data_IF_677628362330
#
_entry.id   IF_677628362330
#
_cell.length_a   1.000
_cell.length_b   1.000
_cell.length_c   1.000
_cell.angle_alpha   90.00
_cell.angle_beta   90.00
_cell.angle_gamma   90.00
#
_symmetry.space_group_name_H-M   'P 1'
#
loop_
_entity.id
_entity.type
_entity.pdbx_description
1 polymer ?
#
# COMPACT_ATOMS: atom_id res chain seq x y z
N UNK A 1 -12.71 32.37 -35.42
CA UNK A 1 -11.46 31.36 -34.85
C UNK A 1 -11.49 31.36 -33.09
N UNK A 2 -12.16 29.98 -33.35
CA UNK A 2 -12.62 29.31 -31.79
C UNK A 2 -11.41 28.97 -31.77
N UNK A 3 -10.66 29.04 -30.29
CA UNK A 3 -9.44 28.06 -29.73
C UNK A 3 -10.34 27.02 -28.83
N UNK A 4 -10.01 26.19 -29.82
CA UNK A 4 -10.45 24.77 -28.93
C UNK A 4 -9.30 24.40 -27.99
N UNK A 5 -9.85 24.59 -27.37
CA UNK A 5 -8.75 24.68 -25.62
C UNK A 5 -8.83 22.89 -25.50
N UNK A 6 -8.10 21.99 -25.77
CA UNK A 6 -7.91 20.59 -25.59
C UNK A 6 -8.66 20.14 -24.11
N UNK A 7 -9.58 19.19 -23.78
CA UNK A 7 -9.28 19.18 -22.40
C UNK A 7 -8.12 18.74 -21.65
N UNK A 8 -7.34 18.78 -20.86
CA UNK A 8 -6.23 18.03 -19.81
C UNK A 8 -7.03 17.03 -19.62
N UNK A 9 -6.57 15.82 -20.18
CA UNK A 9 -7.06 14.17 -19.29
C UNK A 9 -6.70 14.47 -17.82
N UNK A 10 -8.41 14.01 -17.27
CA UNK A 10 -8.20 13.98 -16.12
C UNK A 10 -7.47 12.69 -15.62
N UNK A 11 -6.33 13.02 -14.92
CA UNK A 11 -5.62 11.45 -14.87
C UNK A 11 -6.57 11.09 -13.88
N UNK A 12 -6.89 9.72 -14.37
CA UNK A 12 -8.17 8.62 -13.57
C UNK A 12 -7.61 8.51 -11.59
N UNK A 13 -7.93 9.42 -10.94
CA UNK A 13 -8.17 9.28 -9.59
C UNK A 13 -7.98 7.84 -8.74
N UNK A 14 -7.47 6.96 -8.28
CA UNK A 14 -6.83 6.13 -7.94
C UNK A 14 -8.82 5.87 -7.39
N UNK A 15 -9.36 4.34 -7.66
CA UNK A 15 -10.46 3.80 -6.98
C UNK A 15 -10.47 4.29 -5.72
N UNK A 16 -9.56 4.42 -4.46
CA UNK A 16 -9.51 4.66 -3.56
C UNK A 16 -9.77 6.26 -3.15
N UNK A 17 -9.38 6.96 -3.67
CA UNK A 17 -9.22 8.36 -3.90
C UNK A 17 -10.31 9.02 -3.67
N UNK A 18 -11.14 8.49 -4.78
CA UNK A 18 -12.31 8.54 -4.94
C UNK A 18 -13.30 8.18 -4.31
N UNK A 19 -13.37 7.14 -3.65
CA UNK A 19 -13.75 6.21 -2.54
C UNK A 19 -14.05 7.14 -0.83
N UNK A 20 -12.52 7.37 -0.93
CA UNK A 20 -11.85 8.66 0.51
C UNK A 20 -12.61 9.99 0.21
N UNK A 21 -12.82 10.43 -1.62
CA UNK A 21 -13.05 11.89 -1.58
C UNK A 21 -14.70 12.18 -1.14
N UNK A 22 -15.87 10.62 -1.60
CA UNK A 22 -16.67 11.09 -0.81
C UNK A 22 -17.01 11.18 0.76
N UNK A 23 -16.12 11.06 1.33
CA UNK A 23 -15.95 11.23 2.90
C UNK A 23 -15.14 12.45 3.21
N UNK A 24 -15.53 13.51 2.54
CA UNK A 24 -14.30 14.75 2.18
C UNK A 24 -15.54 15.57 3.30
N UNK A 25 -14.89 16.57 4.06
CA UNK A 25 -15.49 17.82 4.79
C UNK A 25 -16.44 18.04 3.56
N UNK A 26 -18.09 18.27 4.04
CA UNK A 26 -19.06 19.16 3.61
C UNK A 26 -18.74 20.13 2.51
N UNK A 27 -18.08 21.31 3.37
CA UNK A 27 -17.70 22.91 3.11
C UNK A 27 -15.91 22.93 2.30
N UNK A 28 -15.44 22.65 2.50
CA UNK A 28 -13.67 22.50 2.55
C UNK A 28 -13.11 22.10 1.78
N UNK A 29 -12.65 22.33 0.42
CA UNK A 29 -12.33 22.08 -0.70
C UNK A 29 -10.48 21.94 -0.38
N UNK A 30 -9.58 20.97 -0.19
CA UNK A 30 -8.27 21.30 0.44
C UNK A 30 -7.61 20.55 -0.61
N UNK A 31 -6.78 21.46 -1.34
CA UNK A 31 -5.75 21.54 -2.36
C UNK A 31 -4.51 20.02 -1.57
N UNK A 32 -4.57 18.81 -2.61
CA UNK A 32 -3.66 17.92 -2.31
C UNK A 32 -2.16 18.71 -2.20
N UNK A 33 -0.72 18.57 -1.62
CA UNK A 33 -0.19 18.96 -1.77
C UNK A 33 0.90 17.58 -1.55
N UNK A 34 2.01 17.37 -2.81
CA UNK A 34 3.07 16.42 -2.54
C UNK A 34 4.03 16.43 -1.28
N UNK A 35 4.25 15.21 -1.53
CA UNK A 35 5.21 15.61 0.24
C UNK A 35 6.53 14.70 -0.07
N UNK A 36 7.46 15.43 -0.35
CA UNK A 36 8.67 15.32 -1.10
C UNK A 36 9.46 14.41 -0.35
N UNK A 37 9.30 14.54 1.01
CA UNK A 37 10.30 13.79 2.08
C UNK A 37 9.73 12.05 2.05
N UNK A 38 8.39 12.18 2.11
CA UNK A 38 7.60 10.90 1.71
C UNK A 38 8.23 10.19 0.24
N UNK A 39 7.97 11.38 -0.91
CA UNK A 39 8.16 10.65 -2.38
C UNK A 39 9.58 10.31 -2.75
N UNK A 40 10.87 10.87 -1.71
CA UNK A 40 11.99 10.49 -2.03
C UNK A 40 12.40 9.33 -1.02
N UNK A 41 11.57 8.61 -0.48
CA UNK A 41 12.11 7.31 0.01
C UNK A 41 12.26 6.46 -0.77
N UNK A 42 13.26 5.27 -0.74
CA UNK A 42 14.03 4.47 -2.30
C UNK A 42 13.04 3.58 -2.31
N UNK A 43 12.39 3.03 -1.57
CA UNK A 43 11.31 1.89 -2.05
C UNK A 43 10.32 2.11 -2.81
N UNK A 44 9.78 4.01 -2.03
CA UNK A 44 8.58 4.56 -2.71
C UNK A 44 8.67 4.83 -4.24
N UNK A 45 9.80 5.58 -4.15
CA UNK A 45 10.35 6.59 -5.86
C UNK A 45 10.97 5.13 -6.76
N UNK A 46 11.00 3.90 -6.05
CA UNK A 46 10.82 2.98 -7.17
C UNK A 46 10.22 2.10 -7.33
N UNK A 47 8.52 2.44 -6.51
CA UNK A 47 7.66 1.40 -6.55
C UNK A 47 7.15 1.29 -7.98
N UNK A 48 6.91 1.92 -8.81
CA UNK A 48 6.13 2.48 -10.04
C UNK A 48 6.98 0.79 -10.84
N UNK A 49 8.25 0.40 -10.55
CA UNK A 49 8.91 -0.60 -11.14
C UNK A 49 9.01 -1.91 -10.65
N UNK A 50 9.33 -1.69 -8.78
CA UNK A 50 9.29 -2.48 -8.26
C UNK A 50 8.04 -3.75 -7.87
N UNK A 51 6.95 -2.93 -8.43
CA UNK A 51 5.49 -3.88 -8.46
C UNK A 51 5.27 -4.95 -9.19
N UNK A 52 5.61 -3.89 -10.63
CA UNK A 52 5.52 -4.97 -11.88
C UNK A 52 6.69 -5.87 -11.93
N UNK A 53 7.74 -5.77 -11.22
CA UNK A 53 9.40 -6.50 -11.44
C UNK A 53 8.59 -8.05 -10.01
N UNK A 54 8.12 -7.78 -9.30
CA UNK A 54 7.73 -8.60 -8.23
C UNK A 54 6.53 -9.22 -9.13
N UNK A 55 5.37 -9.15 -9.33
CA UNK A 55 4.51 -9.58 -10.30
C UNK A 55 4.65 -10.54 -11.24
N UNK A 56 5.31 -9.55 -12.34
CA UNK A 56 6.20 -10.85 -13.27
C UNK A 56 7.21 -12.12 -12.90
N UNK A 57 7.68 -11.31 -11.60
CA UNK A 57 8.63 -12.73 -10.99
C UNK A 57 8.09 -13.69 -10.80
N UNK A 58 6.56 -13.36 -10.17
CA UNK A 58 5.53 -14.53 -9.48
C UNK A 58 5.15 -15.02 -10.96
N UNK A 59 4.80 -14.60 -12.04
CA UNK A 59 4.24 -15.63 -13.09
C UNK A 59 5.09 -16.36 -13.63
N UNK A 60 6.46 -15.53 -13.82
CA UNK A 60 7.41 -16.37 -14.34
C UNK A 60 7.77 -17.55 -13.83
N UNK A 61 7.69 -18.73 -14.02
CA UNK A 61 8.66 -20.06 -13.35
C UNK A 61 9.78 -20.43 -13.65
N UNK A 62 10.59 -20.66 -12.74
CA UNK A 62 12.00 -21.11 -12.96
C UNK A 62 12.31 -22.05 -14.50
N UNK A 63 11.60 -22.28 -14.98
CA UNK A 63 11.70 -22.57 -16.34
C UNK A 63 11.63 -21.18 -17.36
N UNK A 64 12.59 -21.16 -18.28
CA UNK A 64 12.17 -20.53 -19.31
C UNK A 64 11.13 -20.31 -20.31
N UNK A 65 10.10 -19.15 -20.56
CA UNK A 65 8.87 -19.70 -20.58
C UNK A 65 9.03 -18.54 -22.11
N UNK A 66 8.35 -18.47 -23.54
CA UNK A 66 8.75 -17.84 -24.25
C UNK A 66 7.94 -16.42 -24.44
N UNK A 67 8.16 -15.38 -24.75
CA UNK A 67 7.60 -14.04 -24.54
C UNK A 67 6.27 -13.43 -24.66
N UNK A 68 5.85 -14.87 -25.71
CA UNK A 68 4.50 -14.39 -26.37
C UNK A 68 3.32 -14.85 -25.48
N UNK A 69 3.85 -15.63 -24.15
CA UNK A 69 3.23 -16.59 -22.82
C UNK A 69 3.18 -14.88 -21.91
N UNK A 70 4.24 -14.48 -21.67
CA UNK A 70 4.59 -13.22 -20.96
C UNK A 70 3.60 -12.14 -20.95
N UNK A 71 3.58 -11.99 -22.26
CA UNK A 71 2.81 -11.10 -22.86
C UNK A 71 1.38 -11.02 -22.85
N UNK A 72 0.78 -12.25 -23.22
CA UNK A 72 -0.51 -12.21 -22.56
C UNK A 72 -0.91 -12.48 -20.97
N UNK A 73 0.31 -13.19 -20.03
CA UNK A 73 -0.24 -12.35 -18.79
C UNK A 73 0.43 -10.95 -18.18
N UNK A 74 0.40 -9.71 -19.49
CA UNK A 74 0.72 -8.68 -19.31
C UNK A 74 -0.67 -8.00 -18.45
N UNK A 75 -1.72 -8.82 -19.29
CA UNK A 75 -3.27 -7.67 -19.14
C UNK A 75 -3.75 -7.48 -17.77
N UNK A 76 -3.03 -8.03 -17.29
CA UNK A 76 -3.56 -7.93 -15.60
C UNK A 76 -2.10 -6.87 -14.80
N UNK A 77 -1.52 -6.28 -15.60
CA UNK A 77 -0.30 -5.80 -15.01
C UNK A 77 -0.19 -4.33 -15.61
N UNK A 78 -0.70 -3.48 -14.42
CA UNK A 78 0.01 -2.19 -14.59
C UNK A 78 1.66 -1.65 -14.75
N UNK A 79 2.32 -2.16 -15.97
CA UNK A 79 4.01 -2.09 -16.64
C UNK A 79 3.84 -0.92 -16.79
N UNK A 80 4.99 -0.01 -16.44
CA UNK A 80 5.16 1.45 -17.01
C UNK A 80 5.69 1.61 -18.46
N UNK A 81 6.09 0.63 -19.14
CA UNK A 81 6.79 -0.03 -20.18
C UNK A 81 5.78 -0.43 -21.07
N UNK A 82 5.13 -0.20 -22.15
CA UNK A 82 4.36 -0.55 -23.39
C UNK A 82 4.54 -1.62 -24.03
N UNK A 83 5.92 -2.27 -23.41
CA UNK A 83 6.56 -3.25 -23.72
C UNK A 83 7.19 -4.46 -22.66
N UNK A 84 6.52 -5.62 -22.68
CA UNK A 84 7.16 -6.26 -21.23
C UNK A 84 8.33 -6.66 -21.65
N UNK A 85 8.86 -6.92 -22.88
CA UNK A 85 9.89 -7.38 -23.24
C UNK A 85 11.12 -6.18 -22.84
N UNK A 86 11.03 -5.24 -22.98
CA UNK A 86 12.01 -4.01 -22.99
C UNK A 86 11.80 -3.64 -21.72
N UNK A 87 10.77 -4.13 -20.38
CA UNK A 87 10.62 -4.56 -18.93
C UNK A 87 11.60 -5.26 -18.49
N UNK A 88 11.44 -6.34 -19.23
CA UNK A 88 12.41 -7.47 -18.73
C UNK A 88 13.90 -7.46 -18.89
N UNK A 89 14.03 -6.80 -20.02
CA UNK A 89 15.56 -6.44 -20.33
C UNK A 89 16.49 -5.44 -19.68
N UNK A 90 15.47 -4.28 -18.96
CA UNK A 90 16.01 -3.42 -18.08
C UNK A 90 16.20 -3.97 -16.93
N UNK A 91 15.92 -5.42 -16.31
CA UNK A 91 16.37 -5.63 -14.74
C UNK A 91 16.80 -7.35 -15.10
N UNK A 92 18.40 -7.46 -16.06
CA UNK A 92 19.13 -8.40 -15.76
C UNK A 92 19.07 -9.37 -15.02
N UNK A 93 19.49 -8.69 -13.96
CA UNK A 93 19.95 -9.02 -12.22
C UNK A 93 18.16 -10.22 -12.26
N UNK A 94 17.43 -9.75 -12.06
CA UNK A 94 15.59 -10.20 -12.20
C UNK A 94 15.49 -11.38 -12.76
N UNK A 95 15.81 -11.08 -14.16
CA UNK A 95 14.79 -12.22 -15.40
C UNK A 95 16.56 -12.24 -16.02
N UNK A 96 16.14 -13.54 -16.39
CA UNK A 96 17.33 -14.01 -17.50
C UNK A 96 16.44 -14.24 -18.59
N UNK A 97 17.48 -13.89 -19.85
CA UNK A 97 17.28 -13.73 -21.33
C UNK A 97 17.61 -14.98 -21.81
N UNK A 98 17.11 -16.26 -22.40
CA UNK A 98 17.26 -17.38 -22.99
C UNK A 98 16.86 -17.36 -24.78
N UNK A 99 18.04 -18.18 -25.39
CA UNK A 99 16.87 -17.94 -26.93
C UNK A 99 16.27 -19.44 -26.76
N UNK A 100 15.38 -19.02 -27.67
CA UNK A 100 13.95 -20.68 -27.75
C UNK A 100 14.55 -21.30 -28.34
N UNK A 101 14.18 -22.87 -28.13
CA UNK A 101 15.12 -24.14 -28.89
C UNK A 101 14.24 -24.13 -30.63
N UNK A 102 13.33 -23.65 -30.74
CA UNK A 102 12.71 -23.49 -32.38
C UNK A 102 12.66 -22.38 -32.87
N UNK A 103 12.30 -21.54 -32.40
CA UNK A 103 12.55 -19.71 -33.34
C UNK A 103 13.46 -18.99 -32.33
N UNK A 104 13.93 -18.64 -32.47
CA UNK A 104 15.25 -17.13 -32.26
C UNK A 104 14.64 -16.13 -31.54
N UNK A 105 13.13 -16.25 -30.54
CA UNK A 105 12.23 -15.81 -30.12
C UNK A 105 13.16 -15.97 -28.80
N UNK A 106 12.96 -14.69 -27.79
CA UNK A 106 13.40 -14.33 -26.59
C UNK A 106 12.67 -15.54 -25.50
N UNK A 107 13.33 -16.24 -24.74
CA UNK A 107 12.86 -17.15 -23.61
C UNK A 107 13.11 -16.25 -22.52
N UNK A 108 12.09 -16.38 -21.24
CA UNK A 108 12.40 -15.04 -20.11
C UNK A 108 12.27 -16.41 -19.09
N UNK A 109 13.24 -16.22 -18.22
CA UNK A 109 13.19 -16.95 -16.40
C UNK A 109 12.98 -16.03 -15.90
N UNK A 110 12.62 -16.16 -14.24
CA UNK A 110 12.86 -15.66 -12.99
C UNK A 110 14.89 -16.09 -12.60
N UNK A 111 15.32 -14.73 -12.40
CA UNK A 111 16.93 -15.23 -11.95
C UNK A 111 16.51 -15.97 -10.32
N UNK A 112 17.44 -16.83 -10.13
CA UNK A 112 17.81 -17.56 -8.66
C UNK A 112 17.56 -16.23 -7.78
N UNK A 113 18.32 -14.93 -8.01
CA UNK A 113 18.21 -13.96 -6.89
C UNK A 113 16.74 -13.61 -6.57
N UNK A 114 15.75 -13.31 -7.53
CA UNK A 114 14.62 -12.79 -7.81
C UNK A 114 13.95 -14.11 -6.96
N UNK A 115 14.09 -15.16 -7.71
CA UNK A 115 13.33 -15.91 -6.80
C UNK A 115 13.29 -16.79 -5.17
N UNK A 116 14.27 -16.20 -4.97
CA UNK A 116 14.67 -16.07 -3.54
C UNK A 116 13.59 -14.99 -2.67
N UNK A 117 13.99 -13.33 -3.44
CA UNK A 117 13.53 -12.52 -2.78
C UNK A 117 11.54 -12.72 -2.86
N UNK A 118 11.10 -13.52 -3.85
CA UNK A 118 9.72 -14.15 -4.14
C UNK A 118 9.59 -14.93 -2.47
N UNK A 119 10.42 -15.78 -1.96
CA UNK A 119 10.32 -16.94 -1.22
C UNK A 119 10.25 -16.22 -0.08
N UNK A 120 11.21 -15.24 0.53
CA UNK A 120 11.60 -14.67 1.64
C UNK A 120 9.82 -13.50 1.78
N UNK A 121 9.45 -13.60 0.27
CA UNK A 121 8.12 -12.42 0.71
C UNK A 121 7.17 -13.48 1.29
N UNK A 122 7.01 -14.57 1.07
CA UNK A 122 5.90 -15.31 1.33
C UNK A 122 6.16 -15.59 2.88
N UNK A 123 7.34 -15.81 3.53
CA UNK A 123 8.29 -16.19 4.45
C UNK A 123 7.59 -15.18 5.67
N UNK A 124 8.22 -14.04 4.87
CA UNK A 124 7.82 -12.42 5.88
C UNK A 124 6.35 -12.29 6.09
N UNK A 125 5.25 -12.67 4.72
CA UNK A 125 4.14 -12.55 5.17
C UNK A 125 3.49 -13.71 6.19
N UNK A 126 3.95 -14.86 5.71
CA UNK A 126 3.00 -15.95 6.75
C UNK A 126 3.61 -15.46 7.89
N UNK A 127 4.81 -15.16 8.55
CA UNK A 127 5.73 -14.83 10.07
C UNK A 127 4.49 -13.51 10.44
N UNK A 128 4.47 -12.71 9.83
CA UNK A 128 3.76 -11.35 10.62
C UNK A 128 2.27 -11.12 10.18
N UNK A 129 1.56 -12.46 9.59
CA UNK A 129 0.57 -12.18 8.69
C UNK A 129 -0.57 -11.73 9.57
N UNK A 130 -0.73 -11.78 10.93
CA UNK A 130 -1.61 -11.01 11.85
C UNK A 130 -1.29 -8.91 11.67
N UNK A 131 -0.56 -9.18 11.90
CA UNK A 131 0.16 -7.77 11.70
C UNK A 131 -0.74 -6.96 10.13
N UNK A 132 0.02 -7.62 9.19
CA UNK A 132 -0.11 -7.58 7.59
C UNK A 132 -1.79 -7.29 7.52
N UNK A 133 -2.63 -8.42 8.16
CA UNK A 133 -3.76 -8.71 7.94
C UNK A 133 -4.49 -7.38 8.78
N UNK A 134 -3.90 -6.98 10.36
CA UNK A 134 -4.42 -5.68 10.99
C UNK A 134 -4.24 -4.50 10.20
N UNK A 135 -3.59 -4.74 9.24
CA UNK A 135 -3.32 -3.59 8.27
C UNK A 135 -4.92 -3.21 7.59
N UNK A 136 -5.27 -3.86 7.23
CA UNK A 136 -6.23 -4.33 5.60
C UNK A 136 -7.41 -3.89 6.68
N UNK A 137 -7.44 -4.73 8.18
CA UNK A 137 -8.63 -5.10 8.79
C UNK A 137 -9.21 -2.93 9.50
N UNK A 138 -7.71 -2.66 9.81
CA UNK A 138 -8.09 -1.10 10.18
C UNK A 138 -8.90 -0.06 8.81
N UNK A 139 -8.10 -0.89 7.77
CA UNK A 139 -8.65 -0.09 6.34
C UNK A 139 -10.00 0.02 6.03
N UNK A 140 -10.68 -1.41 6.27
CA UNK A 140 -12.23 -2.01 5.99
C UNK A 140 -13.10 -0.82 7.52
N UNK A 141 -12.27 -1.20 8.48
CA UNK A 141 -13.31 -0.37 9.55
C UNK A 141 -13.13 1.23 9.20
N UNK A 142 -12.36 2.18 8.73
CA UNK A 142 -12.73 3.56 8.42
C UNK A 142 -13.83 3.63 7.36
N UNK A 143 -13.69 2.20 6.88
CA UNK A 143 -14.95 2.53 5.74
C UNK A 143 -16.63 2.79 5.66
N UNK A 144 -17.14 3.43 5.20
CA UNK A 144 -18.67 2.96 5.49
C UNK A 144 -19.35 2.15 5.33
N UNK A 145 -20.17 1.56 6.32
CA UNK A 145 -20.73 0.74 7.06
C UNK A 145 -19.36 -0.58 6.96
N UNK A 146 -17.99 -0.39 7.36
CA UNK A 146 -17.38 -1.66 7.38
C UNK A 146 -17.33 -2.36 6.02
N UNK A 147 -17.09 -1.39 5.09
CA UNK A 147 -17.59 -2.15 3.85
C UNK A 147 -16.16 -1.41 2.38
N UNK A 148 -15.67 -2.55 1.84
CA UNK A 148 -14.29 -1.41 1.30
C UNK A 148 -14.87 -2.35 -0.06
N UNK A 149 -15.17 -1.47 -1.08
CA UNK A 149 -15.01 -2.26 -2.83
C UNK A 149 -14.21 -3.42 -3.29
N UNK A 150 -14.26 -4.27 -3.45
CA UNK A 150 -13.26 -5.84 -3.36
C UNK A 150 -12.50 -5.03 -4.78
N UNK A 151 -12.22 -4.29 -5.71
CA UNK A 151 -11.95 -3.64 -6.41
C UNK A 151 -10.75 -2.86 -5.63
N UNK A 152 -10.67 -2.31 -4.95
CA UNK A 152 -10.14 -0.67 -4.41
C UNK A 152 -9.37 -1.91 -3.26
N UNK A 153 -10.01 -3.12 -2.21
CA UNK A 153 -8.78 -3.80 -1.74
C UNK A 153 -7.95 -4.43 -2.27
N UNK A 154 -8.26 -4.93 -3.46
CA UNK A 154 -7.59 -5.93 -4.41
C UNK A 154 -6.16 -4.59 -4.52
N UNK A 155 -6.09 -3.63 -5.52
CA UNK A 155 -5.63 -2.49 -5.52
C UNK A 155 -4.63 -2.01 -4.29
N UNK A 156 -5.15 -2.24 -2.61
CA UNK A 156 -4.32 -2.10 -1.67
C UNK A 156 -3.11 -3.11 -1.15
N UNK A 157 -3.38 -4.65 -1.88
CA UNK A 157 -3.05 -5.37 -1.21
C UNK A 157 -1.20 -5.03 -1.17
N UNK A 158 -0.62 -5.23 -2.13
CA UNK A 158 0.47 -4.36 -2.59
C UNK A 158 1.04 -3.39 -1.53
N UNK A 159 0.26 -2.27 -1.17
CA UNK A 159 1.05 -1.40 -0.27
C UNK A 159 0.72 -1.79 1.02
N UNK A 160 -0.19 -2.53 1.35
CA UNK A 160 0.11 -3.04 2.78
C UNK A 160 0.84 -4.43 3.32
N UNK A 161 1.59 -4.74 1.98
CA UNK A 161 2.48 -5.96 2.12
C UNK A 161 1.85 -7.35 1.91
N UNK A 162 0.59 -7.23 1.49
CA UNK A 162 -0.60 -8.84 1.55
C UNK A 162 0.26 -9.12 -0.37
N UNK A 163 0.29 -10.69 -0.34
CA UNK A 163 0.31 -11.18 -1.78
C UNK A 163 -1.03 -10.34 -2.41
N UNK A 164 -0.36 -10.41 -4.30
CA UNK A 164 -1.77 -9.86 -4.74
C UNK A 164 -2.81 -11.19 -5.03
N UNK A 165 -2.25 -12.40 -4.68
CA UNK A 165 -2.65 -13.60 -5.09
C UNK A 165 -3.84 -13.80 -3.84
N UNK A 166 -4.20 -12.96 -2.56
CA UNK A 166 -4.50 -13.59 -1.09
C UNK A 166 -6.06 -13.64 -1.69
N UNK A 167 -6.48 -12.84 -2.26
CA UNK A 167 -8.36 -12.51 -2.59
C UNK A 167 -8.54 -13.61 -4.11
N UNK A 168 -7.61 -14.88 -4.20
CA UNK A 168 -7.90 -15.50 -5.50
C UNK A 168 -7.48 -16.76 -5.33
N UNK A 169 -6.83 -16.97 -4.39
CA UNK A 169 -6.22 -18.35 -3.89
C UNK A 169 -6.78 -18.69 -2.60
N UNK A 170 -7.91 -19.76 -2.68
CA UNK A 170 -8.26 -20.40 -1.22
C UNK A 170 -7.30 -20.84 -0.47
N UNK A 171 -6.07 -20.89 -0.56
CA UNK A 171 -5.33 -21.76 0.26
C UNK A 171 -4.71 -20.59 1.19
N UNK A 172 -4.58 -19.04 0.90
CA UNK A 172 -4.67 -18.16 1.87
C UNK A 172 -5.79 -17.90 2.88
N UNK A 173 -6.93 -18.82 2.98
CA UNK A 173 -7.68 -18.70 3.96
C UNK A 173 -8.11 -17.71 4.71
N UNK A 174 -9.16 -16.66 3.81
CA UNK A 174 -9.33 -15.07 4.31
C UNK A 174 -10.37 -15.15 5.10
N UNK A 175 -11.44 -16.37 5.51
CA UNK A 175 -11.64 -16.13 6.47
C UNK A 175 -11.30 -16.33 7.73
N UNK A 176 -10.42 -16.86 8.31
CA UNK A 176 -9.18 -17.09 9.37
C UNK A 176 -8.86 -15.80 9.40
N UNK A 177 -8.48 -14.83 8.51
CA UNK A 177 -8.09 -13.60 8.93
C UNK A 177 -9.63 -12.67 9.52
N UNK A 178 -10.69 -12.96 9.17
CA UNK A 178 -11.66 -12.58 9.75
C UNK A 178 -12.30 -11.42 8.58
N UNK A 179 -11.73 -11.71 7.05
CA UNK A 179 -12.63 -11.10 5.94
C UNK A 179 -13.50 -12.09 5.33
N UNK A 180 -14.51 -11.71 4.59
CA UNK A 180 -15.73 -12.43 4.05
C UNK A 180 -16.03 -11.28 2.80
N UNK A 181 -15.83 -11.96 1.37
CA UNK A 181 -16.09 -11.59 0.62
C UNK A 181 -17.71 -11.80 -0.13
N UNK A 182 -18.44 -10.03 -0.19
CA UNK A 182 -19.81 -10.15 -0.11
C UNK A 182 -20.07 -9.85 -1.82
N UNK A 183 -21.43 -10.42 -1.85
CA UNK A 183 -21.48 -10.66 -3.23
C UNK A 183 -23.34 -9.75 -3.47
N UNK A 184 -23.27 -8.95 -4.54
CA UNK A 184 -24.89 -8.17 -4.36
C UNK A 184 -25.68 -8.71 -4.59
N UNK A 185 -25.82 -10.47 -4.25
CA UNK A 185 -26.87 -11.36 -4.55
C UNK A 185 -27.74 -11.34 -3.30
N UNK A 186 -27.09 -10.59 -2.48
CA UNK A 186 -27.53 -10.66 -1.13
C UNK A 186 -28.66 -8.84 -0.62
N UNK A 187 -29.16 -8.72 -1.67
CA UNK A 187 -30.49 -7.92 -1.75
C UNK A 187 -30.48 -6.35 -1.27
N UNK A 188 -29.48 -5.98 -0.86
CA UNK A 188 -29.61 -3.93 -0.83
C UNK A 188 -28.75 -3.73 -2.30
N UNK A 189 -28.64 -3.22 -3.21
CA UNK A 189 -28.45 -2.31 -4.37
C UNK A 189 -27.97 -1.22 -3.89
N UNK A 190 -26.48 -0.99 -3.56
CA UNK A 190 -26.62 0.56 -3.64
C UNK A 190 -25.68 0.73 -5.37
N UNK A 191 -27.52 1.87 -5.63
CA UNK A 191 -27.32 2.13 -7.34
C UNK A 191 -25.61 3.50 -6.72
N UNK A 192 -24.64 3.16 -7.30
CA UNK A 192 -23.70 3.76 -7.78
C UNK A 192 -22.37 2.98 -8.43
N UNK A 193 -22.22 2.99 -9.57
CA UNK A 193 -20.96 2.50 -10.22
C UNK A 193 -19.78 1.68 -10.50
N UNK A 194 -19.88 1.41 -11.52
CA UNK A 194 -18.99 0.07 -12.28
C UNK A 194 -17.85 -0.60 -11.90
N UNK A 195 -17.96 -0.88 -10.80
CA UNK A 195 -17.34 -2.56 -10.41
C UNK A 195 -18.67 -3.64 -9.98
N UNK A 196 -17.37 -5.20 -10.19
CA UNK A 196 -18.59 -6.08 -10.05
C UNK A 196 -19.71 -6.50 -8.58
N UNK A 197 -20.21 -5.13 -8.08
CA UNK A 197 -21.20 -5.86 -7.00
C UNK A 197 -20.19 -6.42 -5.73
N UNK A 198 -19.11 -6.63 -5.88
CA UNK A 198 -18.42 -7.55 -4.89
C UNK A 198 -17.38 -6.21 -3.81
N UNK A 199 -17.91 -6.19 -2.33
CA UNK A 199 -17.35 -5.63 -1.41
C UNK A 199 -16.56 -6.88 -0.32
N UNK A 200 -15.61 -6.85 0.03
CA UNK A 200 -14.89 -6.89 1.74
C UNK A 200 -15.38 -6.35 2.83
N UNK A 201 -16.20 -7.41 3.40
CA UNK A 201 -16.19 -7.20 4.47
C UNK A 201 -15.36 -7.86 5.91
N UNK A 202 -16.16 -7.53 6.72
CA UNK A 202 -15.45 -8.08 7.92
C UNK A 202 -16.75 -9.20 8.66
N UNK A 203 -15.92 -10.63 9.01
CA UNK A 203 -16.50 -11.38 10.02
C UNK A 203 -17.48 -11.18 10.75
N UNK A 204 -16.44 -10.42 11.93
CA UNK A 204 -16.76 -9.81 13.13
C UNK A 204 -17.08 -8.70 13.14
N UNK A 205 -18.16 -8.03 13.45
CA UNK A 205 -18.49 -6.60 13.14
C UNK A 205 -17.75 -5.90 14.34
N UNK A 206 -16.76 -6.30 15.25
CA UNK A 206 -16.16 -5.38 16.21
C UNK A 206 -16.69 -5.46 17.40
N UNK A 207 -17.45 -6.33 17.69
CA UNK A 207 -18.17 -6.23 18.65
C UNK A 207 -17.78 -7.25 19.98
N UNK A 208 -16.95 -8.40 19.52
CA UNK A 208 -16.08 -9.02 20.49
C UNK A 208 -14.71 -8.86 20.84
N UNK A 209 -14.28 -8.05 19.78
CA UNK A 209 -12.65 -7.41 19.69
C UNK A 209 -12.34 -6.20 19.79
N UNK A 210 -11.32 -6.16 20.60
CA UNK A 210 -10.62 -4.52 20.87
C UNK A 210 -10.49 -3.92 20.38
N UNK A 211 -11.01 -3.09 20.33
CA UNK A 211 -10.54 -1.56 19.19
C UNK A 211 -9.19 -1.22 18.96
N UNK A 212 -8.85 -1.52 17.58
CA UNK A 212 -7.16 -0.93 17.23
C UNK A 212 -7.38 0.64 18.17
N UNK A 213 -6.66 1.29 18.37
CA UNK A 213 -5.92 2.51 19.12
C UNK A 213 -5.21 3.15 17.75
N UNK A 214 -6.04 4.33 17.31
CA UNK A 214 -5.93 5.12 17.00
C UNK A 214 -4.32 6.00 16.86
N UNK A 215 -3.54 6.43 15.99
CA UNK A 215 -2.40 6.56 16.06
C UNK A 215 -2.19 7.96 17.53
N UNK A 216 -3.74 8.91 16.94
CA UNK A 216 -3.86 10.22 18.18
C UNK A 216 -3.67 9.75 19.64
N UNK A 217 -4.85 8.16 19.89
CA UNK A 217 -5.09 7.77 21.20
C UNK A 217 -3.49 7.20 21.69
N UNK A 218 -2.41 6.74 20.83
CA UNK A 218 -1.58 6.13 21.20
C UNK A 218 -0.43 7.19 21.58
N UNK A 219 -0.53 8.02 20.76
CA UNK A 219 0.37 9.23 20.78
C UNK A 219 0.07 10.01 22.29
N UNK A 220 -0.92 10.19 22.79
CA UNK A 220 -1.69 10.63 24.00
C UNK A 220 -1.94 10.45 25.00
N UNK A 221 -2.03 9.01 24.70
CA UNK A 221 -2.25 7.78 26.16
C UNK A 221 -3.56 8.22 26.82
N UNK A 222 -4.78 9.00 26.60
CA UNK A 222 -5.68 9.10 26.97
C UNK A 222 -6.79 9.28 25.93
N UNK A 223 -7.90 8.52 26.12
CA UNK A 223 -9.26 8.84 25.38
C UNK A 223 -9.78 9.68 25.08
N UNK A 224 -10.43 10.44 26.43
CA UNK A 224 -10.83 11.27 26.73
C UNK A 224 -10.37 12.63 25.97
N UNK A 225 -9.12 12.88 25.80
CA UNK A 225 -8.69 14.11 25.50
C UNK A 225 -7.63 13.85 24.26
N UNK A 226 -8.21 13.40 22.94
CA UNK A 226 -6.99 13.64 22.02
C UNK A 226 -6.91 14.79 21.13
N UNK A 227 -6.19 15.83 21.16
CA UNK A 227 -6.15 16.98 20.17
C UNK A 227 -5.94 16.61 18.96
N UNK A 228 -6.27 17.14 18.00
CA UNK A 228 -5.83 17.09 16.41
C UNK A 228 -4.02 18.23 16.74
N UNK A 229 -3.59 17.22 16.20
CA UNK A 229 -2.26 17.96 15.65
C UNK A 229 -2.40 19.01 14.69
N UNK A 230 -2.13 20.26 15.01
CA UNK A 230 -1.92 21.54 14.15
C UNK A 230 -0.16 21.68 13.70
N UNK A 231 -0.20 21.63 11.88
CA UNK A 231 1.19 22.08 11.52
C UNK A 231 0.88 24.11 10.86
N UNK A 232 0.58 24.84 11.64
CA UNK A 232 0.41 26.29 11.24
C UNK A 232 1.64 26.79 10.34
N UNK A 233 1.73 27.49 9.46
CA UNK A 233 3.02 27.95 9.08
C UNK A 233 3.64 29.22 9.48
N UNK A 234 4.94 28.98 9.82
CA UNK A 234 5.91 29.67 10.46
C UNK A 234 5.46 31.31 10.10
N UNK A 235 5.20 32.15 11.34
CA UNK A 235 4.55 32.98 10.96
C UNK A 235 3.30 33.69 10.81
N UNK A 236 2.24 32.59 11.24
CA UNK A 236 0.60 32.14 10.88
C UNK A 236 0.44 33.31 12.26
N UNK A 237 -0.54 34.59 12.28
CA UNK A 237 -1.22 34.62 13.37
C UNK A 237 -2.68 34.97 13.13
N UNK A 238 -2.92 33.80 13.83
CA UNK A 238 -4.80 33.51 13.35
C UNK A 238 -5.40 34.94 14.21
N UNK A 239 -6.68 35.15 13.40
CA UNK A 239 -7.54 35.98 14.30
C UNK A 239 -8.17 35.41 15.54
N UNK A 240 -8.12 36.00 16.72
CA UNK A 240 -9.21 36.03 18.12
C UNK A 240 -10.04 34.22 17.69
N UNK A 241 -11.04 35.31 16.42
CA UNK A 241 -12.59 34.54 16.31
C UNK A 241 -11.75 33.19 15.82
N UNK A 242 -10.89 32.76 15.29
CA UNK A 242 -10.56 31.88 14.45
C UNK A 242 -10.13 30.88 15.90
N UNK A 243 -8.89 31.26 16.17
CA UNK A 243 -8.62 30.91 17.88
C UNK A 243 -9.52 29.98 18.79
N UNK A 244 -10.48 31.02 18.96
CA UNK A 244 -11.76 30.45 19.69
C UNK A 244 -12.76 29.66 19.09
N UNK A 245 -12.69 29.75 18.27
CA UNK A 245 -13.08 28.46 17.29
C UNK A 245 -12.36 26.99 17.46
N UNK A 246 -11.19 27.18 17.11
CA UNK A 246 -10.39 25.90 17.03
C UNK A 246 -10.09 25.76 18.39
N UNK A 247 -10.44 26.14 19.54
CA UNK A 247 -10.12 26.02 20.86
C UNK A 247 -11.75 25.20 20.96
N UNK A 248 -12.45 25.66 20.58
CA UNK A 248 -13.43 24.80 20.86
C UNK A 248 -13.86 23.52 20.20
N UNK A 249 -13.10 23.62 18.80
CA UNK A 249 -12.65 22.34 18.12
C UNK A 249 -12.06 21.39 18.76
N UNK A 250 -11.37 22.30 19.64
CA UNK A 250 -9.95 20.89 20.48
C UNK A 250 -11.03 20.32 21.01
N UNK A 251 -12.10 20.79 21.88
CA UNK A 251 -12.74 20.52 22.98
C UNK A 251 -13.69 19.14 22.82
N UNK A 252 -14.11 19.58 21.27
CA UNK A 252 -14.99 18.52 20.83
C UNK A 252 -14.89 16.89 21.43
N UNK A 253 -15.84 16.25 21.70
CA UNK A 253 -15.32 14.49 21.94
C UNK A 253 -14.52 14.10 20.47
N UNK A 254 -13.10 13.39 21.28
CA UNK A 254 -12.58 12.63 20.15
C UNK A 254 -13.29 10.89 19.68
N UNK A 255 -13.68 10.50 18.46
CA UNK A 255 -14.36 9.41 18.08
C UNK A 255 -12.87 8.72 17.53
N UNK A 256 -12.80 7.45 17.64
CA UNK A 256 -11.49 6.92 16.81
C UNK A 256 -12.18 6.30 15.40
N UNK A 257 -11.01 6.46 14.67
CA UNK A 257 -11.39 6.67 12.78
C UNK A 257 -11.87 4.61 13.04
N UNK A 258 -11.93 3.52 14.11
CA UNK A 258 -12.27 2.59 13.48
C UNK A 258 -13.35 2.03 14.46
N UNK A 259 -14.09 2.99 15.17
CA UNK A 259 -14.82 2.94 16.14
C UNK A 259 -16.68 2.70 15.52
N UNK A 260 -17.52 2.21 15.41
CA UNK A 260 -19.14 2.62 14.96
C UNK A 260 -19.03 4.47 15.24
N UNK A 261 -19.66 5.19 14.08
CA UNK A 261 -19.76 6.00 14.17
C UNK A 261 -21.09 6.19 13.56
N UNK A 262 -22.01 5.36 12.96
CA UNK A 262 -23.61 5.37 13.08
C UNK A 262 -24.26 6.20 13.46
N UNK A 263 -24.16 6.40 14.95
CA UNK A 263 -24.66 7.37 15.85
C UNK A 263 -24.51 8.67 16.02
N UNK A 264 -23.33 9.12 14.84
CA UNK A 264 -23.02 10.70 14.35
C UNK A 264 -23.60 11.26 13.76
N UNK A 265 -24.21 12.09 13.71
CA UNK A 265 -25.27 13.47 12.95
C UNK A 265 -23.95 13.72 11.94
N UNK A 266 -24.34 13.44 10.09
CA UNK A 266 -23.33 13.96 10.00
C UNK A 266 -23.90 15.78 9.72
N UNK A 267 -22.24 16.34 9.43
CA UNK A 267 -22.40 18.16 9.41
C UNK A 267 -22.29 18.16 10.55
N UNK A 268 -21.93 17.74 11.78
CA UNK A 268 -21.82 18.03 13.24
C UNK A 268 -20.89 18.51 13.44
N UNK A 269 -20.43 19.26 13.63
CA UNK A 269 -18.90 19.39 14.44
C UNK A 269 -17.85 18.61 15.09
N UNK A 270 -18.75 17.51 15.72
CA UNK A 270 -18.33 16.05 16.28
C UNK A 270 -17.77 15.34 15.25
N UNK A 271 -18.66 14.96 13.64
CA UNK A 271 -18.51 14.67 12.52
C UNK A 271 -17.31 15.26 11.78
N UNK A 272 -17.03 16.41 11.84
CA UNK A 272 -16.13 16.64 11.31
C UNK A 272 -14.87 16.79 11.58
N UNK A 273 -14.54 16.75 12.86
CA UNK A 273 -13.45 16.05 14.38
C UNK A 273 -13.21 15.12 13.90
N UNK A 274 -14.00 13.84 13.87
CA UNK A 274 -13.70 12.72 13.50
C UNK A 274 -12.97 12.38 12.24
N UNK A 275 -13.46 13.49 11.29
CA UNK A 275 -13.10 13.61 9.52
C UNK A 275 -11.81 14.14 9.62
N UNK A 276 -11.64 14.51 10.40
CA UNK A 276 -9.86 15.38 10.58
C UNK A 276 -8.88 14.06 11.18
N UNK A 277 -9.29 13.55 12.26
CA UNK A 277 -8.91 13.03 12.85
C UNK A 277 -8.73 11.55 12.46
N UNK A 278 -9.42 10.81 11.49
CA UNK A 278 -9.71 10.16 10.62
C UNK A 278 -8.16 9.90 9.30
N UNK A 279 -8.25 11.50 8.56
CA UNK A 279 -7.09 11.87 7.84
C UNK A 279 -6.19 11.95 8.52
N UNK A 280 -5.64 12.65 9.62
CA UNK A 280 -4.59 12.12 10.33
C UNK A 280 -3.94 10.94 10.74
N UNK A 281 -5.03 10.37 10.84
CA UNK A 281 -4.73 8.51 11.01
C UNK A 281 -4.28 7.70 9.66
N UNK A 282 -4.89 8.13 8.70
CA UNK A 282 -4.41 7.81 7.61
C UNK A 282 -3.70 7.52 7.00
N UNK A 283 -2.29 8.12 7.77
CA UNK A 283 -1.02 7.65 7.94
C UNK A 283 -0.28 6.51 8.29
N UNK A 284 -1.27 5.08 8.32
CA UNK A 284 -0.54 4.19 7.68
C UNK A 284 0.16 4.00 6.49
N UNK A 285 0.31 4.33 5.92
CA UNK A 285 1.10 4.33 5.17
C UNK A 285 2.81 5.20 5.24
N UNK A 286 2.47 6.44 5.44
CA UNK A 286 3.41 6.96 5.48
C UNK A 286 4.30 7.21 6.96
N UNK A 287 3.64 6.96 8.01
CA UNK A 287 4.69 6.49 9.41
C UNK A 287 5.49 4.64 9.32
N UNK A 288 4.49 4.32 8.55
CA UNK A 288 5.40 2.21 8.64
C UNK A 288 6.46 2.39 7.49
N UNK A 289 6.55 3.71 6.18
CA UNK A 289 7.40 3.37 5.88
C UNK A 289 8.86 4.16 6.25
N UNK A 290 8.66 5.25 6.82
CA UNK A 290 9.38 5.94 7.96
C UNK A 290 9.59 5.97 9.16
N UNK A 291 9.08 4.84 10.22
CA UNK A 291 9.23 4.56 11.35
C UNK A 291 10.32 4.62 11.65
N UNK A 292 10.34 5.18 13.40
CA UNK A 292 11.80 4.90 13.97
C UNK A 292 10.94 4.65 15.44
N UNK A 293 12.10 5.03 16.39
CA UNK A 293 11.92 4.49 18.05
C UNK A 293 10.73 5.47 18.65
N UNK A 294 10.27 6.66 18.12
CA UNK A 294 9.34 7.96 18.51
C UNK A 294 8.21 7.23 17.62
N UNK A 295 7.98 6.68 17.04
CA UNK A 295 6.64 6.34 15.94
C UNK A 295 5.87 5.03 16.64
N UNK A 296 4.28 6.09 16.26
CA UNK A 296 3.10 4.79 16.67
C UNK A 296 2.44 3.90 15.97
N UNK A 297 3.29 3.56 14.79
CA UNK A 297 3.40 2.80 14.00
C UNK A 297 4.52 1.74 13.69
N UNK A 298 4.88 0.48 14.28
CA UNK A 298 5.76 -0.58 14.02
C UNK A 298 5.68 -0.41 11.97
N UNK A 299 7.39 -0.69 11.63
CA UNK A 299 8.19 -0.38 10.66
C UNK A 299 7.25 -1.45 9.81
N UNK A 300 6.79 -1.00 8.30
CA UNK A 300 6.01 -1.87 7.21
C UNK A 300 6.91 -3.12 7.30
N UNK A 301 6.36 -4.27 7.53
CA UNK A 301 6.62 -5.49 7.41
C UNK A 301 7.42 -6.06 5.95
N UNK A 302 6.97 -5.51 4.69
CA UNK A 302 7.61 -5.35 3.73
C UNK A 302 8.91 -4.67 3.23
N UNK A 303 9.17 -3.50 4.44
CA UNK A 303 10.29 -2.21 3.83
C UNK A 303 11.43 -3.06 3.64
N UNK A 304 11.89 -3.97 4.58
CA UNK A 304 13.60 -4.23 4.24
C UNK A 304 13.44 -5.60 3.09
N UNK A 305 12.40 -6.52 2.27
CA UNK A 305 12.37 -6.85 1.26
C UNK A 305 12.68 -5.94 0.20
N UNK A 306 11.89 -5.11 0.10
CA UNK A 306 11.64 -3.56 -0.98
C UNK A 306 13.23 -3.23 -1.01
N UNK A 307 13.81 -3.16 0.48
CA UNK A 307 14.89 -2.50 0.24
C UNK A 307 16.08 -3.84 -1.02
N UNK A 308 15.56 -4.55 -0.47
CA UNK A 308 16.38 -5.82 -1.90
C UNK A 308 15.51 -5.71 -2.80
N UNK A 309 15.27 -5.39 -2.93
CA UNK A 309 14.14 -5.67 -4.40
C UNK A 309 14.87 -4.25 -4.75
N UNK A 310 14.70 -3.41 -4.64
CA UNK A 310 15.60 -2.18 -4.92
C UNK A 310 17.26 -1.94 -5.60
N UNK A 311 18.02 -2.99 -4.44
CA UNK A 311 19.69 -3.62 -4.81
C UNK A 311 20.03 -4.49 -6.09
N UNK A 312 18.28 -5.09 -5.90
CA UNK A 312 18.38 -6.41 -7.26
C UNK A 312 18.41 -5.61 -8.90
N UNK A 313 17.21 -3.84 -8.81
CA UNK A 313 17.15 -3.15 -9.79
C UNK A 313 18.30 -2.16 -10.03
N UNK A 314 19.41 -2.31 -8.87
CA UNK A 314 20.71 -1.28 -9.39
C UNK A 314 21.84 -2.11 -9.50
N UNK A 315 21.70 -3.70 -9.03
CA UNK A 315 22.49 -4.77 -9.93
C UNK A 315 22.38 -4.73 -11.31
N UNK A 316 21.27 -4.74 -11.66
CA UNK A 316 20.69 -4.58 -12.66
C UNK A 316 20.98 -3.84 -13.65
N UNK A 317 21.20 -2.11 -13.51
CA UNK A 317 21.81 -0.80 -13.87
C UNK A 317 23.21 -1.08 -14.07
N UNK A 318 23.81 -1.46 -12.86
CA UNK A 318 25.65 -1.80 -13.34
C UNK A 318 25.57 -3.09 -14.18
N UNK A 319 24.87 -4.09 -13.93
CA UNK A 319 24.95 -5.59 -15.34
C UNK A 319 25.41 -4.52 -16.89
N UNK A 320 24.32 -3.81 -16.97
CA UNK A 320 23.88 -2.86 -18.25
C UNK A 320 24.79 -1.47 -18.68
N UNK A 321 25.38 -1.46 -17.40
CA UNK A 321 26.59 -0.55 -17.72
C UNK A 321 27.93 -1.15 -17.83
N UNK A 322 28.35 -2.07 -17.58
CA UNK A 322 29.11 -3.03 -17.40
C UNK A 322 29.64 -3.95 -19.22
N UNK A 323 27.99 -4.26 -19.47
CA UNK A 323 28.02 -4.32 -20.97
C UNK A 323 28.31 -3.58 -21.56
N UNK A 324 27.90 -1.80 -21.55
CA UNK A 324 28.33 -1.06 -22.71
C UNK A 324 29.90 -0.44 -22.35
N UNK A 325 30.49 -1.06 -21.56
CA UNK A 325 31.76 -0.16 -21.08
C UNK A 325 32.89 -1.59 -21.18
N UNK A 326 32.76 -2.56 -21.45
CA UNK A 326 33.23 -3.44 -21.62
C UNK A 326 34.32 -4.08 -20.63
N UNK A 327 34.32 -3.39 -19.25
CA UNK A 327 34.41 -3.70 -18.12
C UNK A 327 33.75 -4.87 -17.40
N UNK A 328 34.58 -5.76 -17.04
CA UNK A 328 33.80 -6.42 -15.86
C UNK A 328 33.36 -6.10 -14.71
N UNK A 329 31.99 -7.15 -14.24
CA UNK A 329 31.43 -6.75 -13.32
C UNK A 329 31.82 -6.93 -11.73
N UNK A 330 32.31 -5.85 -11.43
CA UNK A 330 32.36 -5.95 -9.75
C UNK A 330 31.07 -5.96 -9.30
N UNK A 331 30.52 -7.01 -9.13
CA UNK A 331 29.88 -7.64 -7.93
C UNK A 331 30.17 -7.45 -6.39
N UNK A 332 30.33 -6.37 -5.58
CA UNK A 332 30.91 -6.16 -4.50
C UNK A 332 29.44 -7.20 -3.84
N UNK A 333 29.64 -8.59 -4.05
CA UNK A 333 28.79 -8.80 -2.97
C UNK A 333 28.89 -9.01 -1.28
N UNK A 334 28.36 -7.72 -0.79
CA UNK A 334 27.85 -7.87 0.58
C UNK A 334 26.85 -9.12 0.90
N UNK A 335 27.57 -10.09 1.33
CA UNK A 335 27.56 -11.28 1.86
C UNK A 335 27.44 -10.67 3.24
N UNK A 336 25.99 -10.29 3.92
CA UNK A 336 25.88 -9.98 5.27
C UNK A 336 26.10 -11.21 5.44
N UNK A 337 27.16 -12.12 6.47
CA UNK A 337 26.76 -13.08 7.07
C UNK A 337 25.63 -12.93 7.90
N UNK A 338 24.17 -12.71 8.05
CA UNK A 338 23.61 -12.68 9.37
C UNK A 338 23.22 -13.94 9.55
N UNK A 339 23.91 -15.06 10.14
CA UNK A 339 23.70 -15.70 10.86
C UNK A 339 23.29 -15.19 13.02
N UNK A 340 22.33 -14.48 12.75
CA UNK A 340 21.37 -14.14 13.66
C UNK A 340 19.84 -14.33 13.55
N UNK A 341 19.99 -15.40 13.78
CA UNK A 341 18.22 -15.89 14.23
C UNK A 341 17.16 -15.36 14.55
N UNK A 342 16.06 -14.96 13.66
CA UNK A 342 15.01 -13.94 14.26
C UNK A 342 14.26 -14.24 15.91
N UNK A 343 14.39 -15.47 15.88
CA UNK A 343 13.72 -15.93 16.88
C UNK A 343 14.58 -15.93 18.18
N UNK A 344 15.83 -15.27 18.16
CA UNK A 344 16.73 -15.35 19.51
C UNK A 344 16.22 -13.82 19.95
N UNK A 345 15.66 -12.64 19.55
CA UNK A 345 15.69 -11.65 19.94
C UNK A 345 14.22 -11.80 20.90
N UNK A 346 13.00 -12.41 20.24
CA UNK A 346 11.98 -12.67 21.16
C UNK A 346 12.39 -13.07 22.65
N UNK A 347 13.66 -13.85 22.66
CA UNK A 347 13.08 -14.19 24.45
C UNK A 347 14.38 -13.59 25.40
N UNK A 348 14.97 -12.43 24.71
CA UNK A 348 15.90 -11.67 26.21
C UNK A 348 14.97 -10.55 26.88
N UNK A 349 13.30 -10.48 26.33
CA UNK A 349 12.83 -9.81 27.39
C UNK A 349 11.78 -10.13 28.43
N UNK A 350 11.92 -11.54 28.94
CA UNK A 350 11.06 -12.33 29.93
C UNK A 350 11.75 -11.95 31.13
#
# INVERSE_FOLDING_TARGET
MQSLAKPRALEQLHPLAVHLQSMSYVDVTMRWKKDASFDGVPVLSHARDIRPLASLARLLSPSPTPVSAVSKLQRSLETPDRRVTSFLRRFPAAFVESVGPQHNLPWFRVSDAAARLLREERDVFAARRADITGRLRRLVLMCPRRRLPLRVAQGMLWHLGIPEDYFKDPDHGIEHDGFRILTSADGVICQDNDGDGRELGLIDDGKGQEMPLSVLQMKFGSVADVPIPLFPSKGLRLKQKIKDWLEGFQRLPYVSPYEDFSHIIRGSDVSEKRAVGEKTCFVVLKEAYMAGGDTAIGEHPMLELRKKYVELMEQSREIIRCRRSGKPVELESKVYDNTEDPLKRCLKNL
#
